data_IF_909729492234
#
_entry.id   IF_909729492234
#
_cell.length_a   1.000
_cell.length_b   1.000
_cell.length_c   1.000
_cell.angle_alpha   90.00
_cell.angle_beta   90.00
_cell.angle_gamma   90.00
#
_symmetry.space_group_name_H-M   'P 1'
#
loop_
_entity.id
_entity.type
_entity.pdbx_description
1 polymer ?
#
# COMPACT_ATOMS: atom_id res chain seq x y z
N UNK A 1 9.44 -12.41 -14.92
CA UNK A 1 8.44 -12.90 -14.34
C UNK A 1 7.36 -11.46 -14.13
N UNK A 2 6.05 -11.97 -14.31
CA UNK A 2 5.23 -10.83 -14.70
C UNK A 2 4.36 -10.18 -13.70
N UNK A 3 4.63 -9.08 -13.37
CA UNK A 3 4.43 -7.95 -12.56
C UNK A 3 2.89 -7.84 -12.99
N UNK A 4 1.95 -8.37 -12.10
CA UNK A 4 0.38 -8.49 -11.95
C UNK A 4 0.02 -7.08 -11.41
N UNK A 5 -0.16 -6.47 -13.56
CA UNK A 5 -0.93 -5.42 -13.18
C UNK A 5 -2.42 -5.53 -12.91
N UNK A 6 -2.64 -4.91 -11.82
CA UNK A 6 -3.87 -5.32 -11.17
C UNK A 6 -4.09 -4.18 -10.27
N UNK A 7 -4.91 -3.29 -10.78
CA UNK A 7 -5.19 -1.97 -10.05
C UNK A 7 -5.47 -2.06 -8.87
N UNK A 8 -4.47 -1.88 -7.67
CA UNK A 8 -4.98 -1.78 -6.05
C UNK A 8 -4.78 -0.23 -5.28
N UNK A 9 -5.86 -0.86 -4.60
CA UNK A 9 -6.59 0.11 -3.75
C UNK A 9 -5.58 -0.03 -2.39
N UNK A 10 -4.85 1.08 -2.48
CA UNK A 10 -3.48 0.90 -1.38
C UNK A 10 -3.70 2.12 0.20
N UNK A 11 -3.96 1.52 1.31
CA UNK A 11 -3.83 3.11 2.25
C UNK A 11 -2.21 3.23 2.87
N UNK A 12 -1.88 4.11 2.33
CA UNK A 12 -0.19 4.31 2.45
C UNK A 12 0.32 5.56 1.94
N UNK A 13 1.47 5.11 1.84
CA UNK A 13 2.63 6.70 0.89
C UNK A 13 3.36 6.24 -0.02
N UNK A 14 4.16 7.17 -0.32
CA UNK A 14 4.67 6.93 -1.37
C UNK A 14 6.39 5.74 -0.52
N UNK A 15 7.05 5.05 -1.43
CA UNK A 15 8.53 4.22 -0.71
C UNK A 15 9.25 4.90 0.03
N UNK A 16 9.80 6.51 -0.50
CA UNK A 16 10.78 7.07 -0.14
C UNK A 16 10.30 7.79 1.23
N UNK A 17 8.80 7.93 1.68
CA UNK A 17 8.90 8.29 2.65
C UNK A 17 8.75 6.99 3.90
N UNK A 18 9.05 6.24 3.49
CA UNK A 18 9.15 4.52 4.51
C UNK A 18 10.90 4.15 4.33
N UNK A 19 11.66 5.39 3.52
CA UNK A 19 12.90 5.07 3.62
C UNK A 19 13.58 4.54 4.66
N UNK A 20 13.12 5.48 5.81
CA UNK A 20 13.76 5.64 6.98
C UNK A 20 13.59 4.58 8.09
N UNK A 21 12.62 3.19 8.01
CA UNK A 21 12.66 2.45 8.02
C UNK A 21 13.54 1.05 8.10
N UNK A 22 13.86 1.16 8.78
CA UNK A 22 15.05 -0.13 9.27
C UNK A 22 14.70 -1.30 8.49
N UNK A 23 13.19 -1.83 8.42
CA UNK A 23 12.80 -2.90 8.43
C UNK A 23 11.89 -3.17 7.49
N UNK A 24 11.66 -1.82 6.29
CA UNK A 24 11.15 -1.93 5.52
C UNK A 24 11.00 -3.00 4.15
N UNK A 25 12.14 -3.47 4.27
CA UNK A 25 12.50 -4.34 2.82
C UNK A 25 12.03 -6.12 3.91
N UNK A 26 12.20 -6.32 4.87
CA UNK A 26 11.37 -7.37 5.24
C UNK A 26 9.96 -7.48 5.24
N UNK A 27 9.45 -6.05 5.74
CA UNK A 27 7.88 -5.80 5.49
C UNK A 27 7.29 -6.24 4.70
N UNK A 28 7.98 -5.97 3.25
CA UNK A 28 7.50 -6.31 1.61
C UNK A 28 7.49 -7.75 1.35
N UNK A 29 8.84 -7.97 2.37
CA UNK A 29 9.01 -9.80 1.86
C UNK A 29 8.17 -10.31 2.59
N UNK A 30 7.69 -10.50 3.44
CA UNK A 30 6.91 -10.90 4.36
C UNK A 30 5.48 -11.18 4.41
N UNK A 31 5.10 -9.97 3.79
CA UNK A 31 3.86 -9.52 2.83
C UNK A 31 3.28 -8.85 4.17
N UNK A 32 3.44 -7.96 4.86
CA UNK A 32 3.06 -7.08 6.17
C UNK A 32 2.93 -6.19 5.18
N UNK A 33 3.45 -5.11 4.24
CA UNK A 33 3.09 -4.04 3.91
C UNK A 33 2.76 -4.78 1.65
N UNK A 34 2.24 -4.18 1.66
CA UNK A 34 1.70 -4.26 0.23
C UNK A 34 2.20 -3.32 -0.83
N UNK A 35 2.45 -3.26 -1.87
CA UNK A 35 3.35 -2.52 -3.05
C UNK A 35 2.29 -2.39 -4.13
N UNK A 36 2.55 -1.37 -4.77
CA UNK A 36 2.19 -0.92 -6.15
C UNK A 36 3.04 -0.11 -6.93
N UNK A 37 3.32 -0.75 -8.09
CA UNK A 37 4.11 0.22 -8.97
C UNK A 37 3.69 1.12 -9.89
N UNK A 38 3.92 2.21 -9.53
CA UNK A 38 2.55 3.38 -10.99
C UNK A 38 2.45 3.12 -12.23
N UNK A 39 3.45 3.13 -12.78
CA UNK A 39 3.82 2.13 -14.19
C UNK A 39 5.12 0.76 -14.32
N UNK A 40 5.08 0.84 -15.28
CA UNK A 40 5.84 -0.43 -15.75
C UNK A 40 7.50 -0.03 -15.40
N UNK A 41 8.20 -0.35 -15.18
CA UNK A 41 9.75 0.10 -14.65
C UNK A 41 9.59 1.47 -13.87
N UNK A 42 8.65 1.66 -12.70
CA UNK A 42 9.12 2.51 -11.62
C UNK A 42 10.01 2.20 -10.94
N UNK A 43 11.08 3.09 -10.89
CA UNK A 43 11.92 3.38 -9.55
C UNK A 43 11.53 2.79 -8.45
N UNK A 44 12.00 2.14 -7.18
CA UNK A 44 11.16 1.77 -6.25
C UNK A 44 10.80 3.30 -5.62
N UNK A 45 11.67 3.93 -5.53
CA UNK A 45 11.22 5.19 -4.40
C UNK A 45 10.02 5.91 -4.96
N UNK A 46 9.37 5.32 -6.28
CA UNK A 46 7.89 6.07 -6.87
C UNK A 46 7.04 4.84 -6.46
N UNK A 47 7.57 3.58 -5.73
CA UNK A 47 6.15 2.75 -5.31
C UNK A 47 5.22 3.27 -4.33
N UNK A 48 3.88 2.53 -4.35
CA UNK A 48 3.41 2.87 -2.99
C UNK A 48 2.91 2.11 -2.47
N UNK A 49 3.06 2.01 -1.33
CA UNK A 49 3.60 1.02 -0.02
C UNK A 49 2.77 1.42 0.92
N UNK A 50 1.81 -0.04 1.57
CA UNK A 50 1.11 0.27 2.35
C UNK A 50 -0.14 -0.87 2.54
N UNK A 51 -1.26 -0.76 3.33
CA UNK A 51 -1.89 -1.93 3.31
C UNK A 51 -3.13 -2.10 2.30
N UNK A 52 -2.91 -3.12 1.49
CA UNK A 52 -4.24 -3.54 0.54
C UNK A 52 -5.60 -3.64 0.58
N UNK A 53 -6.52 -2.83 0.31
CA UNK A 53 -7.55 -2.30 0.62
C UNK A 53 -8.37 -3.47 -0.09
N UNK A 54 -9.57 -4.13 0.09
CA UNK A 54 -10.41 -4.82 -0.56
C UNK A 54 -11.35 -4.26 -1.97
N UNK A 55 -10.88 -4.12 -3.11
CA UNK A 55 -11.22 -3.57 -4.26
C UNK A 55 -13.00 -4.27 -4.77
N UNK A 56 -13.60 -4.95 -3.83
CA UNK A 56 -14.54 -5.68 -4.00
C UNK A 56 -15.18 -5.55 -3.03
N UNK A 57 -15.74 -4.86 -2.60
CA UNK A 57 -17.24 -4.26 -1.25
C UNK A 57 -18.37 -4.39 -1.71
N UNK A 58 -19.46 -4.91 -0.52
CA UNK A 58 -20.46 -4.61 -0.57
C UNK A 58 -21.41 -3.45 0.12
N UNK A 59 -20.45 -2.67 0.39
CA UNK A 59 -21.01 -1.68 0.79
C UNK A 59 -20.26 -0.51 1.67
N UNK A 60 -21.06 0.56 1.70
CA UNK A 60 -19.57 1.86 2.47
C UNK A 60 -19.13 1.69 3.45
N UNK A 61 -20.61 1.26 4.43
CA UNK A 61 -19.72 1.41 5.82
C UNK A 61 -18.82 -0.13 6.49
N UNK A 62 -18.82 -1.45 5.40
CA UNK A 62 -17.95 -2.13 5.34
C UNK A 62 -16.53 -1.39 4.76
N UNK A 63 -16.46 -1.11 3.83
CA UNK A 63 -15.30 -0.22 3.14
C UNK A 63 -14.62 0.85 4.54
N UNK A 64 -15.47 1.37 5.27
CA UNK A 64 -15.19 2.60 5.86
C UNK A 64 -14.21 1.78 7.26
N UNK A 65 -14.93 0.74 7.28
CA UNK A 65 -14.18 -0.46 8.81
C UNK A 65 -12.98 -0.62 7.97
N UNK A 66 -12.96 -1.16 6.66
CA UNK A 66 -11.79 -1.79 6.36
C UNK A 66 -10.89 -0.33 6.62
N UNK A 67 -11.16 0.64 5.86
CA UNK A 67 -9.89 1.65 5.95
C UNK A 67 -9.57 1.58 7.09
N UNK A 68 -10.56 1.76 8.13
CA UNK A 68 -10.18 2.04 9.86
C UNK A 68 -8.97 1.51 9.89
N UNK A 69 -9.18 0.29 10.24
CA UNK A 69 -8.19 -1.05 10.43
C UNK A 69 -7.06 -0.94 9.88
N UNK A 70 -7.03 -0.79 8.03
CA UNK A 70 -5.92 -0.73 7.43
C UNK A 70 -5.00 0.84 7.59
N UNK A 71 -5.60 1.97 8.28
CA UNK A 71 -4.93 2.62 8.91
C UNK A 71 -4.60 2.44 10.34
N UNK A 72 -5.04 2.12 11.38
CA UNK A 72 -4.56 1.55 12.40
C UNK A 72 -3.40 0.35 12.35
N UNK A 73 -3.29 -0.45 11.03
CA UNK A 73 -1.98 -1.36 10.97
C UNK A 73 -1.23 -0.56 10.89
N UNK A 74 -1.26 0.47 9.39
CA UNK A 74 -0.03 0.93 8.96
C UNK A 74 0.31 1.83 9.56
N UNK A 75 -0.43 2.59 10.72
CA UNK A 75 0.42 3.38 12.04
C UNK A 75 1.61 2.30 12.95
N UNK A 76 0.84 1.33 13.33
CA UNK A 76 1.36 0.44 14.24
C UNK A 76 2.83 0.14 13.44
N UNK A 77 2.77 -0.38 12.09
CA UNK A 77 3.79 -1.19 11.40
C UNK A 77 4.95 -0.01 10.95
N UNK A 78 4.28 1.48 11.14
CA UNK A 78 5.19 2.34 10.15
C UNK A 78 5.71 3.38 11.01
N UNK A 79 5.50 3.15 12.67
CA UNK A 79 5.95 3.90 13.88
C UNK A 79 5.30 4.90 13.57
N UNK A 80 4.13 5.00 13.50
CA UNK A 80 3.29 6.23 13.74
C UNK A 80 3.25 7.43 12.13
N UNK A 81 3.84 6.84 11.42
CA UNK A 81 3.70 7.55 9.83
C UNK A 81 2.22 7.21 9.34
N UNK A 82 1.54 8.77 9.35
CA UNK A 82 -0.03 8.95 8.57
C UNK A 82 -0.11 8.63 7.07
N UNK A 83 -0.68 7.30 6.93
CA UNK A 83 -0.85 6.99 5.26
C UNK A 83 -2.29 7.64 4.87
N UNK A 84 -2.25 8.03 3.58
CA UNK A 84 -3.25 8.19 2.37
C UNK A 84 -4.20 6.95 1.51
N UNK A 85 -5.38 6.92 1.24
CA UNK A 85 -5.75 5.92 0.41
C UNK A 85 -5.13 6.61 -0.88
N UNK A 86 -4.55 5.87 -1.51
CA UNK A 86 -3.97 5.55 -2.99
C UNK A 86 -4.91 4.58 -4.00
N UNK A 87 -4.86 5.15 -5.12
CA UNK A 87 -5.50 4.49 -6.31
C UNK A 87 -4.14 4.23 -7.36
N UNK A 88 -3.75 2.84 -6.97
CA UNK A 88 -2.73 2.76 -8.39
C UNK A 88 -3.19 2.33 -9.34
N UNK A 89 -3.46 3.06 -10.56
CA UNK A 89 -4.31 2.47 -11.86
C UNK A 89 -3.68 1.51 -12.78
N UNK A 90 -4.28 0.87 -12.98
CA UNK A 90 -3.37 -0.45 -14.17
C UNK A 90 -2.63 0.31 -15.34
N UNK A 91 -2.02 0.80 -15.69
CA UNK A 91 -1.48 1.49 -16.41
C UNK A 91 -0.64 0.08 -17.50
N UNK A 92 -1.63 -0.21 -18.38
CA UNK A 92 -1.22 -1.13 -19.32
C UNK A 92 -0.50 -0.31 -20.66
#
# INVERSE_FOLDING_TARGET
MGISISAKLIFGVEYEELSELENLDEMLDDGDLDYASPHYDSDRCEWRVGIQLPYKISGEEEMVSFIRKAKREFERLTNGISGRIIVSPNVM
#
